data_IF_291542195774
#
_entry.id   IF_291542195774
#
_cell.length_a   1.000
_cell.length_b   1.000
_cell.length_c   1.000
_cell.angle_alpha   90.00
_cell.angle_beta   90.00
_cell.angle_gamma   90.00
#
_symmetry.space_group_name_H-M   'P 1'
#
loop_
_entity.id
_entity.type
_entity.pdbx_description
1 polymer ?
#
# COMPACT_ATOMS: atom_id res chain seq x y z
N UNK A 1 -84.60 -14.16 -6.41
CA UNK A 1 -83.40 -14.74 -6.55
C UNK A 1 -81.78 -14.12 -7.37
N UNK A 2 -81.18 -13.21 -6.75
CA UNK A 2 -80.02 -12.90 -7.39
C UNK A 2 -79.32 -12.40 -6.45
N UNK A 3 -78.01 -13.50 -7.05
CA UNK A 3 -76.86 -13.77 -5.84
C UNK A 3 -76.21 -12.33 -6.08
N UNK A 4 -75.31 -12.03 -4.93
CA UNK A 4 -74.47 -11.37 -4.13
C UNK A 4 -73.14 -11.92 -4.38
N UNK A 5 -72.12 -11.90 -5.60
CA UNK A 5 -71.20 -12.41 -6.29
C UNK A 5 -69.88 -11.46 -5.19
N UNK A 6 -69.86 -11.81 -3.66
CA UNK A 6 -68.57 -10.83 -3.31
C UNK A 6 -67.12 -11.51 -3.95
N UNK A 7 -66.90 -10.90 -4.87
CA UNK A 7 -65.56 -10.76 -5.61
C UNK A 7 -64.18 -10.63 -4.38
N UNK A 8 -63.87 -11.91 -4.29
CA UNK A 8 -62.63 -12.19 -3.82
C UNK A 8 -61.37 -11.25 -4.52
N UNK A 9 -60.69 -10.28 -3.48
CA UNK A 9 -59.91 -9.05 -4.65
C UNK A 9 -58.53 -10.34 -3.81
N UNK A 10 -58.20 -11.10 -5.21
CA UNK A 10 -56.57 -11.80 -4.56
C UNK A 10 -55.52 -10.93 -4.64
N UNK A 11 -54.81 -10.05 -3.60
CA UNK A 11 -53.88 -9.41 -3.78
C UNK A 11 -52.62 -10.51 -3.18
N UNK A 12 -52.37 -11.08 -4.96
CA UNK A 12 -51.34 -11.70 -4.93
C UNK A 12 -49.57 -10.50 -4.26
N UNK A 13 -49.34 -10.84 -2.90
CA UNK A 13 -47.98 -10.87 -2.72
C UNK A 13 -46.83 -11.43 -3.50
N UNK A 14 -46.38 -10.83 -4.42
CA UNK A 14 -44.96 -11.29 -5.25
C UNK A 14 -44.27 -10.94 -3.96
N UNK A 15 -43.66 -11.92 -3.53
CA UNK A 15 -42.20 -11.91 -2.76
C UNK A 15 -40.94 -11.84 -3.73
N UNK A 16 -40.82 -10.04 -4.05
CA UNK A 16 -39.42 -10.30 -4.52
C UNK A 16 -38.16 -10.42 -3.89
N UNK A 17 -37.83 -11.75 -3.96
CA UNK A 17 -36.91 -12.14 -3.19
C UNK A 17 -35.96 -11.93 -3.94
N UNK A 18 -34.81 -10.27 -3.56
CA UNK A 18 -33.89 -10.00 -4.23
C UNK A 18 -33.07 -10.72 -2.89
N UNK A 19 -32.49 -11.90 -3.90
CA UNK A 19 -30.90 -12.80 -3.55
C UNK A 19 -30.09 -11.85 -3.30
N UNK A 20 -29.52 -11.62 -1.64
CA UNK A 20 -28.59 -11.06 -1.50
C UNK A 20 -27.14 -11.69 -2.05
N UNK A 21 -26.97 -11.35 -2.79
CA UNK A 21 -25.35 -11.56 -3.22
C UNK A 21 -24.24 -11.19 -2.43
N UNK A 22 -24.12 -11.92 -1.02
CA UNK A 22 -23.00 -11.40 -0.58
C UNK A 22 -21.79 -12.18 -1.73
N UNK A 23 -21.32 -10.86 -2.38
CA UNK A 23 -20.29 -10.58 -2.76
C UNK A 23 -18.81 -11.14 -2.39
N UNK A 24 -18.99 -12.35 -2.01
CA UNK A 24 -17.75 -12.52 -0.97
C UNK A 24 -16.65 -12.76 -2.41
N UNK A 25 -16.30 -11.51 -3.21
CA UNK A 25 -14.73 -11.26 -3.94
C UNK A 25 -14.23 -10.92 -2.57
N UNK A 26 -13.67 -12.43 -2.20
CA UNK A 26 -12.08 -12.55 -2.11
C UNK A 26 -11.23 -11.56 -2.93
N UNK A 27 -11.06 -10.44 -3.00
CA UNK A 27 -9.85 -9.90 -3.72
C UNK A 27 -8.39 -10.42 -3.39
N UNK A 28 -8.54 -11.55 -4.31
CA UNK A 28 -7.13 -12.42 -4.54
C UNK A 28 -6.41 -11.36 -5.25
N UNK A 29 -5.37 -11.07 -4.69
CA UNK A 29 -3.86 -10.65 -5.20
C UNK A 29 -3.40 -11.17 -6.72
N UNK A 30 -3.59 -10.84 -7.18
CA UNK A 30 -3.26 -11.54 -8.97
C UNK A 30 -1.66 -11.41 -8.66
N UNK A 31 -0.94 -12.32 -9.68
CA UNK A 31 0.21 -12.29 -10.18
C UNK A 31 1.22 -10.39 -10.55
N UNK A 32 -0.25 -10.12 -11.76
CA UNK A 32 0.38 -9.20 -12.27
C UNK A 32 0.63 -8.12 -11.77
N UNK A 33 -1.03 -7.70 -10.40
CA UNK A 33 -0.65 -6.96 -9.27
C UNK A 33 0.60 -6.87 -8.37
N UNK A 34 0.70 -8.62 -7.83
CA UNK A 34 2.23 -8.39 -7.10
C UNK A 34 3.52 -7.81 -8.25
N UNK A 35 4.01 -8.21 -9.22
CA UNK A 35 4.20 -7.41 -10.28
C UNK A 35 4.51 -5.77 -10.79
N UNK A 36 3.32 -5.58 -10.55
CA UNK A 36 3.30 -4.20 -10.64
C UNK A 36 3.70 -3.66 -9.36
N UNK A 37 3.39 -4.06 -8.51
CA UNK A 37 4.13 -3.46 -7.14
C UNK A 37 5.39 -3.58 -6.99
N UNK A 38 5.87 -4.87 -7.26
CA UNK A 38 7.53 -4.89 -7.19
C UNK A 38 7.87 -3.93 -8.43
N UNK A 39 7.54 -3.40 -9.19
CA UNK A 39 8.23 -2.85 -10.29
C UNK A 39 8.02 -0.87 -9.95
N UNK A 40 6.79 -1.06 -9.23
CA UNK A 40 6.38 0.57 -9.04
C UNK A 40 7.13 0.86 -7.76
N UNK A 41 8.16 -0.09 -6.94
CA UNK A 41 8.61 -0.04 -5.71
C UNK A 41 9.83 0.30 -5.91
N UNK A 42 10.56 -0.36 -6.67
CA UNK A 42 11.72 -0.02 -7.57
C UNK A 42 12.05 0.99 -8.28
N UNK A 43 11.38 1.73 -9.01
CA UNK A 43 11.24 3.01 -10.06
C UNK A 43 11.00 3.64 -9.13
N UNK A 44 10.50 3.98 -7.47
CA UNK A 44 10.47 4.67 -6.65
C UNK A 44 11.36 5.11 -6.29
N UNK A 45 12.50 3.73 -5.21
CA UNK A 45 13.73 4.32 -5.25
C UNK A 45 14.50 4.98 -6.63
N UNK A 46 14.34 4.69 -7.67
CA UNK A 46 15.71 5.12 -8.26
C UNK A 46 14.76 6.85 -8.65
N UNK A 47 13.66 6.69 -8.08
CA UNK A 47 13.29 8.21 -8.27
C UNK A 47 13.04 9.14 -7.17
N UNK A 48 13.96 8.44 -6.09
CA UNK A 48 13.93 8.99 -5.04
C UNK A 48 15.52 9.60 -5.21
N UNK A 49 16.22 8.45 -5.85
CA UNK A 49 17.78 8.90 -6.04
C UNK A 49 18.25 9.95 -6.97
N UNK A 50 17.21 9.51 -8.31
CA UNK A 50 17.32 10.96 -9.08
C UNK A 50 17.46 11.97 -8.48
N UNK A 51 15.83 11.99 -7.38
CA UNK A 51 15.34 13.93 -7.12
C UNK A 51 16.60 14.24 -6.14
N UNK A 52 17.53 13.14 -5.41
CA UNK A 52 18.22 14.00 -4.30
C UNK A 52 19.27 14.18 -5.41
N UNK A 53 19.53 13.64 -6.58
CA UNK A 53 20.65 14.26 -7.76
C UNK A 53 20.44 15.52 -7.80
N UNK A 54 19.25 15.54 -8.26
CA UNK A 54 19.18 17.25 -9.19
C UNK A 54 18.84 18.31 -7.97
N UNK A 55 17.52 17.74 -6.85
CA UNK A 55 17.23 18.45 -6.25
C UNK A 55 17.18 18.63 -4.76
N UNK A 56 18.68 17.97 -4.54
CA UNK A 56 18.46 17.51 -2.68
C UNK A 56 17.91 17.07 -2.19
N UNK A 57 18.58 17.07 -0.73
CA UNK A 57 17.93 15.92 0.29
C UNK A 57 16.56 16.27 0.67
N UNK A 58 16.14 17.44 0.45
CA UNK A 58 14.58 18.15 1.08
C UNK A 58 13.57 17.55 -0.18
N UNK A 59 13.91 18.00 -1.37
CA UNK A 59 12.62 17.29 -2.23
C UNK A 59 12.81 15.68 -2.44
N UNK A 60 14.06 14.76 -1.95
CA UNK A 60 13.99 13.33 -1.94
C UNK A 60 13.75 12.97 -0.60
N UNK A 61 13.59 13.42 0.42
CA UNK A 61 12.25 13.13 1.51
C UNK A 61 11.58 13.49 1.46
N UNK A 62 10.75 14.57 0.78
CA UNK A 62 9.19 15.07 0.42
C UNK A 62 8.79 13.41 -0.73
N UNK A 63 9.96 13.38 -1.26
CA UNK A 63 8.89 12.16 -2.00
C UNK A 63 9.30 10.68 -1.42
N UNK A 64 10.44 10.52 -0.93
CA UNK A 64 9.68 9.48 -0.11
C UNK A 64 9.03 9.19 0.77
N UNK A 65 8.29 10.71 1.44
CA UNK A 65 7.63 10.48 2.36
C UNK A 65 6.32 10.31 1.62
N UNK A 66 5.88 10.89 0.09
CA UNK A 66 4.80 9.97 -0.20
C UNK A 66 4.52 8.35 -0.72
N UNK A 67 5.88 8.57 -1.50
CA UNK A 67 6.16 6.59 -1.96
C UNK A 67 5.69 5.89 -0.31
N UNK A 68 6.08 6.76 0.78
CA UNK A 68 5.78 5.54 1.82
C UNK A 68 4.01 5.74 2.08
N UNK A 69 3.52 6.71 2.23
CA UNK A 69 1.77 6.77 2.12
C UNK A 69 1.20 5.88 1.00
N UNK A 70 1.60 5.78 -0.17
CA UNK A 70 1.30 5.30 -1.28
C UNK A 70 1.53 3.61 -0.92
N UNK A 71 2.82 3.27 -0.52
CA UNK A 71 3.16 1.55 -0.69
C UNK A 71 3.01 1.26 0.99
N UNK A 72 3.41 1.99 2.02
CA UNK A 72 2.59 0.92 3.35
C UNK A 72 1.31 1.81 3.73
N UNK A 73 0.44 1.48 4.55
CA UNK A 73 -0.50 1.70 4.81
C UNK A 73 -0.85 2.13 6.46
N UNK A 74 0.26 3.14 6.92
CA UNK A 74 0.65 3.51 7.88
C UNK A 74 -0.44 4.82 8.77
N UNK A 75 -1.62 4.76 7.85
CA UNK A 75 -3.14 5.48 8.01
C UNK A 75 -3.76 4.94 8.65
N UNK A 76 -3.98 3.73 8.40
CA UNK A 76 -4.63 2.82 9.38
C UNK A 76 -3.68 1.72 10.32
N UNK A 77 -2.91 2.09 10.61
CA UNK A 77 -1.97 1.66 12.38
C UNK A 77 -0.59 0.81 11.77
N UNK A 78 0.43 0.76 12.61
CA UNK A 78 1.42 0.33 12.84
C UNK A 78 1.72 -0.94 11.36
N UNK A 79 2.53 -0.51 10.68
CA UNK A 79 3.53 -1.33 9.47
C UNK A 79 4.42 -2.15 9.77
N UNK A 80 4.29 -3.47 10.25
CA UNK A 80 5.58 -4.23 10.23
C UNK A 80 6.78 -3.69 8.87
N UNK A 81 7.65 -2.86 8.82
CA UNK A 81 8.59 -2.35 7.95
C UNK A 81 9.51 -3.09 8.52
N UNK A 82 10.62 -3.97 7.69
CA UNK A 82 12.09 -4.79 7.48
C UNK A 82 13.02 -3.86 6.91
N UNK A 83 13.55 -3.45 7.23
CA UNK A 83 14.84 -2.88 6.59
C UNK A 83 15.93 -4.34 5.64
N UNK A 84 16.54 -3.87 4.85
CA UNK A 84 17.44 -5.15 4.27
C UNK A 84 18.45 -5.47 5.16
N UNK A 85 18.98 -3.83 5.64
CA UNK A 85 20.59 -4.13 6.59
C UNK A 85 20.54 -3.78 7.89
N UNK A 86 18.91 -4.41 8.66
CA UNK A 86 19.15 -3.92 9.58
C UNK A 86 19.82 -5.13 10.14
N UNK A 87 19.78 -5.09 12.02
CA UNK A 87 20.50 -6.44 12.47
C UNK A 87 19.57 -5.86 14.38
N UNK A 88 19.15 -7.18 14.74
CA UNK A 88 18.88 -7.01 16.35
C UNK A 88 17.50 -6.08 16.73
N UNK A 89 17.02 -5.47 17.80
CA UNK A 89 15.44 -4.82 18.26
C UNK A 89 15.45 -3.85 17.61
N UNK A 90 16.48 -3.59 16.16
CA UNK A 90 15.68 -2.45 15.11
C UNK A 90 15.43 -3.08 13.78
N UNK A 91 15.18 -4.21 13.91
CA UNK A 91 14.52 -5.03 12.74
C UNK A 91 13.50 -4.53 11.97
N UNK A 92 12.60 -4.65 13.00
CA UNK A 92 10.90 -4.02 12.32
C UNK A 92 11.26 -2.91 12.91
N UNK A 93 10.44 -2.05 11.98
CA UNK A 93 10.35 -0.41 11.97
C UNK A 93 8.55 -0.07 12.05
N UNK A 94 8.13 0.15 12.69
CA UNK A 94 6.45 0.35 12.96
C UNK A 94 6.02 1.49 12.82
N UNK A 95 6.37 2.54 12.75
CA UNK A 95 6.23 3.86 12.30
C UNK A 95 6.56 4.62 10.95
N UNK A 96 6.34 5.46 9.94
CA UNK A 96 6.27 5.89 9.38
C UNK A 96 7.72 6.87 9.05
N UNK A 97 7.88 7.62 10.19
CA UNK A 97 9.53 8.11 10.57
C UNK A 97 10.42 7.81 10.13
N UNK A 98 10.52 5.75 10.99
CA UNK A 98 11.52 5.33 11.23
C UNK A 98 11.55 4.52 9.25
N UNK A 99 10.25 4.07 9.15
CA UNK A 99 10.59 3.64 7.52
C UNK A 99 11.49 4.94 6.57
N UNK A 100 10.74 6.01 6.91
CA UNK A 100 11.51 6.91 5.71
C UNK A 100 12.72 7.21 6.23
N UNK A 101 13.33 6.98 7.46
CA UNK A 101 14.69 7.21 7.45
C UNK A 101 15.54 6.10 7.03
N UNK A 102 14.98 4.79 7.16
CA UNK A 102 15.50 3.26 5.98
C UNK A 102 15.77 4.06 4.75
N UNK A 103 14.99 4.84 3.94
CA UNK A 103 14.80 5.38 2.72
C UNK A 103 15.84 6.44 2.51
N UNK A 104 16.14 7.37 3.49
CA UNK A 104 16.82 8.66 3.30
C UNK A 104 17.32 9.02 3.90
N UNK A 105 17.55 8.44 5.34
CA UNK A 105 18.49 8.49 6.68
C UNK A 105 18.17 9.71 6.95
N UNK A 106 18.68 10.57 8.02
CA UNK A 106 18.76 11.53 8.61
C UNK A 106 17.56 11.54 9.56
N UNK A 107 17.02 10.83 10.73
CA UNK A 107 16.80 10.65 11.66
C UNK A 107 18.56 10.52 12.66
N UNK A 108 17.93 11.37 13.67
CA UNK A 108 19.38 11.30 14.80
C UNK A 108 18.91 10.07 15.42
N UNK A 109 17.85 9.37 15.73
CA UNK A 109 17.89 8.18 16.96
C UNK A 109 18.00 6.83 15.69
N UNK A 110 18.12 6.66 14.24
CA UNK A 110 18.25 5.97 13.64
C UNK A 110 19.43 6.28 12.59
N UNK A 111 20.56 7.18 13.13
CA UNK A 111 22.15 7.22 13.21
C UNK A 111 22.97 6.61 12.28
N UNK A 112 22.57 5.27 11.74
CA UNK A 112 22.87 3.95 10.83
C UNK A 112 22.10 4.21 9.44
N UNK A 113 21.48 4.60 9.33
CA UNK A 113 20.46 4.97 8.67
C UNK A 113 21.24 5.45 7.60
N UNK A 114 21.65 5.52 6.32
CA UNK A 114 22.69 6.59 5.69
C UNK A 114 21.23 6.83 4.24
N UNK A 115 20.50 6.00 4.03
CA UNK A 115 19.39 6.36 2.79
C UNK A 115 19.34 5.52 2.09
N UNK A 116 18.71 4.19 1.97
CA UNK A 116 18.82 2.75 1.00
C UNK A 116 18.64 3.82 -0.37
N UNK A 117 17.53 4.83 -0.45
CA UNK A 117 17.23 5.11 -1.80
C UNK A 117 18.38 5.69 -2.58
N UNK A 118 19.93 6.15 -1.22
CA UNK A 118 20.49 7.36 -1.72
C UNK A 118 22.41 6.38 -2.10
N UNK A 119 22.17 5.04 -2.09
CA UNK A 119 23.15 4.68 -2.32
C UNK A 119 23.45 4.22 -3.97
N UNK A 120 23.15 5.06 -5.05
CA UNK A 120 23.79 5.06 -5.98
C UNK A 120 22.92 3.91 -6.97
N UNK A 121 21.95 3.75 -6.93
CA UNK A 121 21.40 2.56 -7.51
C UNK A 121 21.09 3.05 -9.34
N UNK A 122 21.81 2.06 -10.31
CA UNK A 122 21.30 2.25 -11.37
C UNK A 122 20.48 1.92 -12.04
N UNK A 123 20.18 0.68 -11.77
CA UNK A 123 18.54 -0.15 -12.24
C UNK A 123 18.11 -1.07 -11.07
N UNK A 124 16.57 -1.44 -11.38
CA UNK A 124 16.21 -2.30 -10.51
C UNK A 124 16.72 -3.30 -10.49
N UNK A 125 17.08 -4.08 -11.51
CA UNK A 125 18.08 -5.59 -11.01
C UNK A 125 19.25 -5.32 -9.78
N UNK A 126 19.51 -4.21 -9.97
CA UNK A 126 20.96 -4.05 -8.93
C UNK A 126 19.98 -3.91 -7.35
N UNK A 127 19.05 -3.54 -7.28
CA UNK A 127 18.22 -2.55 -6.08
C UNK A 127 17.24 -4.78 -5.50
N UNK A 128 16.81 -5.58 -6.46
CA UNK A 128 16.28 -6.85 -6.30
C UNK A 128 17.21 -7.62 -5.98
N UNK A 129 18.84 -7.32 -5.52
CA UNK A 129 19.57 -8.66 -5.76
C UNK A 129 19.85 -8.65 -4.04
N UNK A 130 19.72 -7.84 -3.19
CA UNK A 130 19.75 -7.53 -2.09
C UNK A 130 18.85 -8.38 -0.62
#
# INVERSE_FOLDING_TARGET
>A
MKAILVTFLAITFTACFTTITTNTQKNIISETEVIAAQQAWCKSLLDISSTYNQSGKQAANDLASQVIDTAYFYQDGPVLFKPTLTTNQQTARTTKESALSYFVGGNPDLPDDKGFALAGWENAKSIMLL
#
